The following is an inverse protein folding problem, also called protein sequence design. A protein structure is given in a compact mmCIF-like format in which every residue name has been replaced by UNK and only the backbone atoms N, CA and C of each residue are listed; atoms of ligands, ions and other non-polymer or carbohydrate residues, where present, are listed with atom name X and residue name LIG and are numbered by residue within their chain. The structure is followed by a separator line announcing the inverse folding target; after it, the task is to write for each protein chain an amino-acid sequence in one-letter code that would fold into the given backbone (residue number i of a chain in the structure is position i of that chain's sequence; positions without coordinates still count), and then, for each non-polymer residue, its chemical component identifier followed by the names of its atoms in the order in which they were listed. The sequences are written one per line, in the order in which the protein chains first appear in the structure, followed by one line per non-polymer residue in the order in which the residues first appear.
data_IF_315258901063
#
_entry.id   IF_315258901063
#
_cell.length_a   1.000
_cell.length_b   1.000
_cell.length_c   1.000
_cell.angle_alpha   90.00
_cell.angle_beta   90.00
_cell.angle_gamma   90.00
#
_symmetry.space_group_name_H-M   'P 1'
#
loop_
_entity.id
_entity.type
_entity.pdbx_description
1 polymer ?
#
# COMPACT_ATOMS: atom_id res chain seq x y z
N UNK A 1 -10.97 13.91 20.20
CA UNK A 1 -9.80 14.22 20.65
C UNK A 1 -8.64 14.85 19.93
N UNK A 2 -8.47 15.85 19.84
CA UNK A 2 -7.14 15.91 18.66
C UNK A 2 -6.07 16.13 19.48
N UNK A 3 -4.50 16.08 19.11
CA UNK A 3 -3.94 16.44 19.44
C UNK A 3 -3.35 17.63 20.17
N UNK A 4 -3.75 18.93 19.52
CA UNK A 4 -4.02 19.81 19.70
C UNK A 4 -4.84 20.11 21.63
N UNK A 5 -5.80 19.59 21.75
CA UNK A 5 -6.40 19.39 23.22
C UNK A 5 -5.69 18.61 23.98
N UNK A 6 -5.05 17.55 23.66
CA UNK A 6 -4.22 16.82 24.73
C UNK A 6 -3.04 17.91 24.91
N UNK A 7 -2.25 18.35 23.90
CA UNK A 7 -0.89 19.84 24.49
C UNK A 7 -1.31 20.54 24.98
N UNK A 8 -2.80 20.99 24.75
CA UNK A 8 -3.49 22.62 25.69
C UNK A 8 -4.25 21.76 26.82
N UNK A 9 -4.40 20.82 27.09
CA UNK A 9 -4.41 20.44 28.41
C UNK A 9 -3.48 20.20 29.11
N UNK A 10 -2.33 19.34 28.94
CA UNK A 10 -0.27 19.14 29.62
C UNK A 10 0.01 20.87 29.87
N UNK A 11 -0.29 21.53 29.35
CA UNK A 11 0.15 22.88 29.28
C UNK A 11 -0.90 23.50 30.76
N UNK A 12 -1.81 22.84 30.89
CA UNK A 12 -2.74 23.91 31.81
C UNK A 12 -2.21 22.81 32.89
N UNK A 13 -2.44 22.00 33.25
CA UNK A 13 -1.71 21.00 34.37
C UNK A 13 -0.58 21.61 34.88
N UNK A 14 0.81 22.31 33.91
CA UNK A 14 1.93 22.30 33.95
C UNK A 14 1.74 23.52 34.93
N UNK A 15 0.96 24.78 34.56
CA UNK A 15 0.38 25.95 34.93
C UNK A 15 -0.23 25.91 36.22
N UNK A 16 -0.96 24.85 35.97
CA UNK A 16 -1.53 24.40 38.08
C UNK A 16 -0.71 24.04 39.07
N UNK A 17 0.48 22.96 38.32
CA UNK A 17 1.60 22.45 38.90
C UNK A 17 2.61 23.74 39.48
N UNK A 18 3.25 24.86 38.60
CA UNK A 18 4.12 25.58 38.73
C UNK A 18 3.82 26.85 39.98
N UNK A 19 1.72 26.84 40.01
CA UNK A 19 1.16 27.60 40.98
C UNK A 19 1.20 27.05 41.98
N UNK A 20 1.04 26.00 42.43
CA UNK A 20 1.14 25.03 43.58
C UNK A 20 2.67 24.90 44.64
N UNK A 21 3.63 25.07 43.04
CA UNK A 21 4.78 24.88 43.71
C UNK A 21 5.43 26.44 44.47
N UNK A 22 4.65 27.35 43.66
CA UNK A 22 4.54 28.73 44.35
C UNK A 22 4.24 29.05 45.70
N UNK A 23 2.76 28.63 45.81
CA UNK A 23 1.98 28.82 47.01
C UNK A 23 2.77 27.50 48.05
N UNK A 24 3.39 26.83 47.75
CA UNK A 24 4.18 26.04 48.56
C UNK A 24 5.26 26.54 49.22
N UNK A 25 5.87 27.14 48.50
CA UNK A 25 7.11 27.81 48.67
C UNK A 25 6.85 29.58 49.37
N UNK A 26 5.27 29.74 49.28
CA UNK A 26 5.17 31.09 50.21
C UNK A 26 4.53 30.70 51.46
N UNK A 27 5.67 30.43 52.27
CA UNK A 27 5.43 30.13 53.87
C UNK A 27 3.93 30.15 54.03
N UNK A 28 3.31 28.72 53.37
CA UNK A 28 1.87 27.86 54.08
C UNK A 28 1.88 27.36 55.67
N UNK A 29 0.53 27.75 56.10
CA UNK A 29 0.60 27.06 57.24
C UNK A 29 1.09 25.77 57.11
N UNK A 30 1.10 24.64 58.34
CA UNK A 30 1.82 23.61 58.69
C UNK A 30 0.74 22.27 57.90
N UNK A 31 -0.60 23.13 58.26
CA UNK A 31 -1.80 22.03 57.69
C UNK A 31 -1.81 22.27 56.38
N UNK A 32 -1.72 23.15 55.67
CA UNK A 32 -1.77 23.30 54.01
C UNK A 32 -0.86 22.88 53.31
N UNK A 33 0.38 22.50 53.90
CA UNK A 33 1.01 22.17 52.88
C UNK A 33 1.46 19.86 52.51
N UNK A 34 0.40 19.42 53.28
CA UNK A 34 0.50 18.46 53.30
C UNK A 34 -0.67 18.05 51.76
N UNK A 35 -1.95 18.67 51.72
CA UNK A 35 -2.63 18.93 51.11
C UNK A 35 -2.53 19.89 49.77
N UNK A 36 -1.11 20.82 49.85
CA UNK A 36 -0.53 21.41 48.36
C UNK A 36 0.31 19.90 47.85
N UNK A 37 0.76 19.34 48.65
CA UNK A 37 2.10 17.89 47.85
C UNK A 37 0.80 16.99 47.53
N UNK A 38 -0.01 16.51 48.17
CA UNK A 38 -0.85 15.47 47.51
C UNK A 38 -1.89 15.92 46.35
N UNK A 39 -2.15 17.45 45.71
CA UNK A 39 -2.92 18.08 44.70
C UNK A 39 -1.49 17.96 43.38
N UNK A 40 0.14 18.20 44.23
CA UNK A 40 0.76 18.43 42.84
C UNK A 40 1.22 16.74 42.87
N UNK A 41 0.87 15.83 43.52
CA UNK A 41 1.15 14.08 42.94
C UNK A 41 0.43 13.97 42.20
N UNK A 42 -1.33 14.15 42.54
CA UNK A 42 -2.44 13.74 41.50
C UNK A 42 -2.24 14.69 40.00
N UNK A 43 -1.81 15.92 39.83
CA UNK A 43 -1.46 16.53 38.97
C UNK A 43 0.14 16.11 38.08
N UNK A 44 0.79 15.44 39.47
CA UNK A 44 1.96 14.47 38.28
C UNK A 44 1.26 13.54 37.46
N UNK A 45 0.71 12.51 38.50
CA UNK A 45 -0.41 11.31 37.99
C UNK A 45 -1.01 11.77 36.52
N UNK A 46 -1.75 12.84 36.82
CA UNK A 46 -2.58 13.33 35.09
C UNK A 46 -1.87 13.32 34.18
N UNK A 47 -0.45 14.32 34.38
CA UNK A 47 -0.08 14.71 33.15
C UNK A 47 1.19 13.52 32.98
N UNK A 48 1.55 12.20 33.45
CA UNK A 48 1.84 11.09 33.18
C UNK A 48 1.31 10.32 32.75
N UNK A 49 -0.32 10.45 32.85
CA UNK A 49 -1.38 9.69 31.91
C UNK A 49 -1.68 10.43 30.51
N UNK A 50 -1.54 12.07 30.57
CA UNK A 50 -1.63 12.74 29.12
C UNK A 50 -0.29 12.39 28.16
N UNK A 51 1.08 11.88 28.73
CA UNK A 51 2.04 11.59 27.73
C UNK A 51 1.93 10.18 27.25
N UNK A 52 1.49 9.36 28.29
CA UNK A 52 1.17 7.98 27.46
C UNK A 52 0.03 8.26 26.63
N UNK A 53 -1.37 8.75 26.95
CA UNK A 53 -2.31 8.97 26.18
C UNK A 53 -1.62 9.65 24.81
N UNK A 54 -1.51 10.46 25.17
CA UNK A 54 -0.32 11.07 23.30
C UNK A 54 0.68 10.48 22.28
N UNK A 55 1.45 9.16 23.25
CA UNK A 55 2.09 8.34 22.48
C UNK A 55 1.30 7.22 21.75
N UNK A 56 0.22 6.61 22.25
CA UNK A 56 -0.75 5.65 21.97
C UNK A 56 -1.50 6.58 20.81
N UNK A 57 -1.93 7.96 21.00
CA UNK A 57 -2.39 8.37 19.89
C UNK A 57 -1.61 8.47 18.82
N UNK A 58 -0.27 8.98 18.80
CA UNK A 58 0.73 8.77 17.27
C UNK A 58 0.49 7.54 17.06
N UNK A 59 0.76 6.44 17.60
CA UNK A 59 0.89 5.20 17.03
C UNK A 59 -0.41 4.89 16.72
N UNK A 60 -2.04 5.10 16.82
CA UNK A 60 -2.98 4.79 16.22
C UNK A 60 -3.68 5.70 15.02
N UNK A 61 -2.92 6.59 15.32
CA UNK A 61 -2.60 7.70 13.73
C UNK A 61 -1.98 7.41 12.79
N UNK A 62 -0.32 6.80 12.92
CA UNK A 62 0.54 6.46 12.25
C UNK A 62 -0.36 5.10 11.61
N UNK A 63 -0.76 3.94 12.55
CA UNK A 63 -1.56 3.26 11.98
C UNK A 63 -2.52 3.09 11.24
N UNK A 64 -3.57 4.01 11.29
CA UNK A 64 -4.62 4.55 10.97
C UNK A 64 -4.26 4.81 9.32
N UNK A 65 -3.33 5.74 9.48
CA UNK A 65 -2.71 6.06 7.74
C UNK A 65 -2.54 5.24 6.88
N UNK A 66 -1.32 4.22 7.58
CA UNK A 66 -0.91 3.13 6.80
C UNK A 66 -2.04 2.24 6.17
N UNK A 67 -2.40 1.77 7.28
CA UNK A 67 -3.99 1.42 6.88
C UNK A 67 -5.30 2.12 5.53
N UNK A 68 -5.14 3.10 6.00
CA UNK A 68 -5.81 3.91 5.04
C UNK A 68 -5.13 3.72 3.77
N UNK A 69 -4.15 3.57 3.37
CA UNK A 69 -3.25 3.72 2.44
C UNK A 69 -3.18 2.47 2.10
N UNK A 70 -2.89 1.07 2.71
CA UNK A 70 -3.07 -0.25 1.72
C UNK A 70 -4.51 -0.36 1.54
N UNK A 71 -5.49 0.16 1.91
CA UNK A 71 -6.41 -0.02 1.58
C UNK A 71 -7.21 0.50 0.20
N UNK A 72 -6.53 2.06 0.41
CA UNK A 72 -6.53 2.70 -1.02
C UNK A 72 -5.75 1.95 -2.21
N UNK A 73 -4.23 1.33 -2.31
CA UNK A 73 -3.41 0.51 -2.59
C UNK A 73 -4.80 -0.54 -3.28
N UNK A 74 -5.08 -1.56 -2.57
CA UNK A 74 -5.90 -2.70 -2.73
C UNK A 74 -7.04 -2.57 -3.30
N UNK A 75 -7.84 -0.98 -3.38
CA UNK A 75 -8.72 -0.74 -3.77
C UNK A 75 -8.45 -0.31 -5.57
N UNK A 76 -7.27 0.49 -5.27
CA UNK A 76 -7.29 0.73 -6.57
C UNK A 76 -6.01 -0.46 -7.94
N UNK A 77 -5.90 -1.42 -7.12
CA UNK A 77 -5.91 -2.64 -7.75
C UNK A 77 -7.04 -3.24 -7.73
N UNK A 78 -7.57 -3.82 -7.30
CA UNK A 78 -9.12 -4.28 -7.46
C UNK A 78 -9.89 -3.71 -8.76
N UNK A 79 -9.72 -2.23 -8.60
CA UNK A 79 -10.36 -1.72 -9.70
C UNK A 79 -9.64 -1.52 -11.00
N UNK A 80 -8.25 -1.86 -10.96
CA UNK A 80 -7.88 -2.46 -12.34
C UNK A 80 -8.12 -3.96 -13.10
N UNK A 81 -7.80 -4.60 -12.02
CA UNK A 81 -8.14 -5.97 -11.99
C UNK A 81 -9.38 -6.39 -12.81
N UNK A 82 -10.26 -5.59 -12.34
CA UNK A 82 -12.36 -5.94 -12.39
C UNK A 82 -11.99 -5.67 -13.84
N UNK A 83 -10.91 -4.87 -14.52
CA UNK A 83 -11.22 -4.73 -16.35
C UNK A 83 -10.55 -5.75 -16.87
N UNK A 84 -10.10 -6.83 -16.53
CA UNK A 84 -9.54 -7.98 -16.98
C UNK A 84 -10.10 -9.26 -16.44
N UNK A 85 -10.40 -10.31 -17.53
CA UNK A 85 -10.67 -11.68 -17.14
C UNK A 85 -9.79 -12.69 -17.25
N UNK A 86 -9.40 -13.59 -17.12
CA UNK A 86 -8.88 -14.56 -17.17
C UNK A 86 -9.28 -15.82 -17.97
N UNK A 87 -8.93 -15.92 -19.22
CA UNK A 87 -9.48 -16.51 -20.05
C UNK A 87 -7.89 -17.86 -20.82
N UNK A 88 -8.73 -18.80 -21.49
CA UNK A 88 -8.00 -19.29 -22.74
C UNK A 88 -8.20 -18.95 -23.85
N UNK A 89 -6.59 -19.05 -24.31
CA UNK A 89 -6.12 -18.33 -26.42
C UNK A 89 -6.43 -19.92 -26.16
N UNK A 90 -6.40 -19.29 -28.34
CA UNK A 90 -6.28 -20.24 -29.18
C UNK A 90 -5.19 -20.87 -29.20
N UNK A 91 -3.70 -20.87 -28.64
CA UNK A 91 -2.65 -21.48 -28.53
C UNK A 91 -3.13 -22.29 -27.28
N UNK A 92 -3.65 -22.37 -26.93
CA UNK A 92 -4.19 -22.56 -25.26
C UNK A 92 -3.54 -22.25 -24.25
N UNK A 93 -2.80 -21.27 -24.13
CA UNK A 93 -2.07 -20.26 -23.11
C UNK A 93 -3.41 -19.64 -22.24
N UNK A 94 -3.54 -19.69 -20.88
CA UNK A 94 -4.25 -19.02 -19.72
C UNK A 94 -3.27 -18.09 -19.52
N UNK A 95 -4.34 -16.81 -19.64
CA UNK A 95 -3.71 -15.31 -19.51
C UNK A 95 -4.87 -14.55 -19.31
N UNK A 96 -4.73 -13.23 -18.76
CA UNK A 96 -5.98 -12.28 -18.32
C UNK A 96 -5.65 -11.23 -19.66
N UNK A 97 -7.19 -11.58 -20.27
CA UNK A 97 -7.48 -10.47 -21.24
C UNK A 97 -8.64 -9.53 -20.94
N UNK A 98 -8.00 -7.93 -21.42
CA UNK A 98 -8.48 -6.74 -21.10
C UNK A 98 -10.10 -6.90 -21.88
N UNK A 99 -11.07 -6.08 -20.94
CA UNK A 99 -11.91 -6.24 -21.13
C UNK A 99 -12.83 -4.84 -22.67
N UNK A 100 -11.61 -4.14 -22.16
CA UNK A 100 -12.02 -2.49 -23.09
C UNK A 100 -11.49 -2.77 -24.35
N UNK A 101 -10.90 -1.56 -24.97
CA UNK A 101 -10.27 -1.93 -25.95
C UNK A 101 -8.51 -0.59 -25.74
N UNK A 102 -7.79 -0.96 -26.23
CA UNK A 102 -7.40 -1.60 -27.87
C UNK A 102 -7.36 -3.18 -27.03
N UNK A 103 -7.67 -4.40 -28.12
CA UNK A 103 -7.49 -5.91 -26.75
C UNK A 103 -6.36 -5.91 -26.97
N UNK A 104 -5.61 -7.09 -25.39
CA UNK A 104 -4.77 -6.92 -25.29
C UNK A 104 -4.30 -8.11 -24.20
N UNK A 105 -3.29 -9.10 -24.14
CA UNK A 105 -3.63 -9.94 -22.90
C UNK A 105 -2.05 -9.41 -22.01
N UNK A 106 -2.63 -9.85 -20.80
CA UNK A 106 -1.57 -9.75 -19.28
C UNK A 106 -1.04 -11.05 -18.92
N UNK A 107 0.41 -10.65 -18.55
CA UNK A 107 0.79 -11.85 -17.62
C UNK A 107 -0.12 -12.64 -16.32
N UNK A 108 -0.45 -13.76 -16.11
CA UNK A 108 -0.94 -14.14 -15.19
C UNK A 108 0.08 -14.18 -13.97
N UNK A 109 1.34 -14.63 -13.87
CA UNK A 109 2.49 -14.41 -13.00
C UNK A 109 2.61 -13.02 -12.34
N UNK A 110 2.43 -12.03 -13.49
CA UNK A 110 3.24 -10.79 -12.86
C UNK A 110 1.84 -9.93 -12.08
N UNK A 111 0.56 -10.42 -13.06
CA UNK A 111 -0.67 -10.12 -11.96
C UNK A 111 -1.15 -10.31 -10.94
N UNK A 112 -1.11 -11.78 -10.39
CA UNK A 112 -0.36 -12.10 -9.01
C UNK A 112 -0.23 -11.35 -8.38
N UNK A 113 0.75 -10.56 -9.09
CA UNK A 113 1.97 -9.76 -8.05
C UNK A 113 1.41 -8.35 -7.96
N UNK A 114 0.11 -8.25 -8.13
CA UNK A 114 -0.20 -6.70 -8.05
C UNK A 114 0.35 -5.70 -9.66
N UNK A 115 0.95 -6.29 -10.42
CA UNK A 115 1.62 -5.75 -11.57
C UNK A 115 0.99 -6.21 -12.83
N UNK A 116 0.56 -5.40 -14.05
CA UNK A 116 -0.28 -5.64 -15.32
C UNK A 116 1.09 -5.43 -16.21
N UNK A 117 1.51 -6.33 -16.97
CA UNK A 117 2.40 -6.42 -18.17
C UNK A 117 1.84 -7.22 -19.47
N UNK A 118 1.65 -6.22 -20.52
CA UNK A 118 1.13 -6.77 -21.53
C UNK A 118 1.70 -7.48 -22.52
N UNK A 119 1.54 -8.36 -22.55
CA UNK A 119 2.55 -9.46 -23.85
C UNK A 119 2.49 -9.58 -24.88
N UNK A 120 3.76 -9.24 -25.62
CA UNK A 120 3.87 -8.77 -26.61
C UNK A 120 4.54 -9.75 -27.47
N UNK A 121 3.89 -9.86 -28.49
CA UNK A 121 4.03 -10.50 -29.64
C UNK A 121 5.91 -10.92 -30.05
N UNK A 122 5.91 -12.53 -30.20
CA UNK A 122 7.45 -12.11 -30.48
C UNK A 122 7.59 -12.27 -32.22
N UNK A 123 6.39 -12.00 -32.50
CA UNK A 123 6.62 -12.35 -34.30
C UNK A 123 6.65 -13.42 -34.43
N UNK A 124 6.82 -14.50 -33.99
CA UNK A 124 6.99 -16.19 -34.80
C UNK A 124 6.16 -16.69 -35.38
N UNK A 125 6.41 -17.97 -35.85
CA UNK A 125 5.27 -18.72 -36.62
C UNK A 125 5.01 -19.55 -35.32
N UNK A 126 5.48 -19.72 -34.17
CA UNK A 126 5.02 -20.19 -33.11
C UNK A 126 4.14 -19.70 -32.24
N UNK A 127 3.80 -18.54 -32.57
CA UNK A 127 2.42 -17.89 -32.31
C UNK A 127 2.66 -17.43 -30.33
N UNK A 128 4.01 -17.25 -30.38
CA UNK A 128 4.43 -17.24 -28.88
C UNK A 128 4.30 -15.55 -28.32
N UNK A 129 3.84 -15.21 -27.15
CA UNK A 129 4.01 -13.68 -26.65
C UNK A 129 4.63 -13.83 -25.48
N UNK A 130 5.58 -12.78 -25.16
CA UNK A 130 6.50 -12.91 -24.10
C UNK A 130 5.95 -11.60 -23.16
N UNK A 131 5.51 -11.78 -21.87
CA UNK A 131 6.09 -10.87 -21.04
C UNK A 131 7.41 -10.19 -21.13
N UNK A 132 7.00 -8.34 -20.70
CA UNK A 132 8.44 -7.46 -20.36
C UNK A 132 8.39 -7.79 -18.77
N UNK A 133 7.62 -8.45 -17.79
CA UNK A 133 8.00 -8.02 -16.71
C UNK A 133 8.60 -9.50 -16.05
N UNK A 134 8.26 -10.35 -16.37
CA UNK A 134 9.30 -11.83 -16.14
C UNK A 134 9.42 -12.74 -17.19
N UNK A 135 9.62 -12.55 -18.51
CA UNK A 135 10.20 -13.25 -19.08
C UNK A 135 9.55 -14.40 -19.81
N UNK A 136 8.25 -14.62 -19.45
CA UNK A 136 7.54 -16.29 -19.54
C UNK A 136 7.02 -15.75 -20.87
N UNK A 137 6.91 -16.95 -21.55
CA UNK A 137 6.46 -17.05 -22.79
C UNK A 137 5.31 -17.68 -23.02
N UNK A 138 4.20 -17.24 -23.51
CA UNK A 138 2.67 -17.87 -23.60
C UNK A 138 2.43 -17.61 -24.81
N UNK A 139 1.53 -19.45 -25.39
CA UNK A 139 1.15 -19.98 -26.49
C UNK A 139 0.13 -18.84 -27.13
N UNK A 140 0.34 -17.76 -26.85
CA UNK A 140 -1.37 -17.09 -27.50
C UNK A 140 -2.05 -17.67 -29.02
N UNK A 141 -1.22 -17.35 -29.69
CA UNK A 141 -1.98 -17.99 -31.32
C UNK A 141 -1.03 -19.07 -31.64
N UNK A 142 -1.79 -19.85 -32.36
CA UNK A 142 -1.81 -21.62 -33.04
C UNK A 142 -0.34 -21.26 -33.49
N UNK A 143 0.48 -22.23 -33.59
CA UNK A 143 1.48 -22.34 -34.16
C UNK A 143 1.14 -22.25 -35.78
N UNK A 144 1.59 -21.80 -36.78
CA UNK A 144 1.53 -22.09 -38.02
C UNK A 144 2.76 -22.77 -38.74
N UNK A 145 2.29 -23.79 -39.53
CA UNK A 145 2.89 -24.75 -40.42
C UNK A 145 3.88 -23.31 -41.23
N UNK A 146 5.01 -23.92 -41.70
CA UNK A 146 5.68 -22.98 -42.73
C UNK A 146 5.15 -23.86 -44.18
N UNK A 147 5.12 -22.91 -44.49
CA UNK A 147 4.48 -23.56 -46.56
C UNK A 147 5.54 -24.68 -46.59
N UNK A 148 5.89 -25.42 -47.45
CA UNK A 148 6.90 -26.24 -47.83
C UNK A 148 7.59 -25.12 -49.22
N UNK A 149 8.48 -24.89 -49.10
CA UNK A 149 9.42 -24.12 -49.52
C UNK A 149 9.47 -25.01 -51.10
N UNK A 150 8.48 -24.54 -52.28
CA UNK A 150 8.65 -24.51 -53.55
C UNK A 150 10.19 -24.50 -54.12
N UNK A 151 10.69 -25.29 -54.01
CA UNK A 151 12.42 -25.36 -54.49
C UNK A 151 11.96 -25.39 -56.27
N UNK A 152 11.78 -24.25 -57.04
CA UNK A 152 11.45 -24.18 -58.54
C UNK A 152 13.46 -24.49 -58.73
N UNK A 153 13.20 -26.25 -59.01
CA UNK A 153 14.48 -26.87 -59.67
C UNK A 153 14.64 -26.53 -61.53
N UNK A 154 14.14 -25.37 -61.67
CA UNK A 154 14.13 -24.77 -63.37
C UNK A 154 15.23 -23.76 -63.61
N UNK A 155 16.48 -23.41 -63.13
CA UNK A 155 17.01 -22.59 -63.89
C UNK A 155 18.41 -22.94 -64.44
N UNK A 156 18.89 -23.39 -65.55
CA UNK A 156 20.08 -23.58 -66.29
C UNK A 156 20.20 -21.67 -66.10
N UNK A 157 21.79 -21.54 -65.91
CA UNK A 157 22.49 -20.27 -65.91
C UNK A 157 22.96 -20.68 -67.46
N UNK A 158 22.77 -18.86 -67.75
CA UNK A 158 23.76 -18.60 -68.85
C UNK A 158 25.33 -19.18 -68.89
#
# INVERSE_FOLDING_TARGET
MDVASIASAYQGLKVAKDLLGAVFDAKVDAEAKPKVLEAMQKLGDAQDALFALREELFSLQEANNTLRQEVADSKFWQNKADQYELTKTAGEAVVYKFKGQPEHFACPSCFNTKAIHILQTNRTLSGKYRCTGCESEFPVEPQKKADPIRVDRGGTWP
#
